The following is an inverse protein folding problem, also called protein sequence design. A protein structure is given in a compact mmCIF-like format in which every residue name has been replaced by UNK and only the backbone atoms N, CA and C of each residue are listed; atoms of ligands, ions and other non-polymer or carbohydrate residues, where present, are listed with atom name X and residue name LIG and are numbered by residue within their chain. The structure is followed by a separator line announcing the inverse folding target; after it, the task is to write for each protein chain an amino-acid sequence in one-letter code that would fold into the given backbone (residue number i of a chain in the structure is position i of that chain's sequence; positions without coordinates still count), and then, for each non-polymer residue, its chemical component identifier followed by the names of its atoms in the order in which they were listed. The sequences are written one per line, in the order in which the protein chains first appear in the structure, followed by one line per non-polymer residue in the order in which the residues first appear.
data_IF_422648091279
#
_entry.id   IF_422648091279
#
_cell.length_a   1.000
_cell.length_b   1.000
_cell.length_c   1.000
_cell.angle_alpha   90.00
_cell.angle_beta   90.00
_cell.angle_gamma   90.00
#
_symmetry.space_group_name_H-M   'P 1'
#
loop_
_entity.id
_entity.type
_entity.pdbx_description
1 polymer ?
#
# COMPACT_ATOMS: atom_id res chain seq x y z
N UNK A 1 -54.25 5.94 -4.00
CA UNK A 1 -54.11 4.82 -4.47
C UNK A 1 -52.71 4.54 -4.21
N UNK A 2 -51.69 4.59 -4.18
CA UNK A 2 -50.59 3.86 -3.41
C UNK A 2 -49.76 2.99 -4.30
N UNK A 3 -49.83 3.02 -5.48
CA UNK A 3 -49.21 2.11 -6.44
C UNK A 3 -47.83 1.96 -6.35
N UNK A 4 -47.05 2.59 -5.38
CA UNK A 4 -45.20 2.32 -5.38
C UNK A 4 -45.23 0.95 -4.83
N UNK A 5 -44.28 0.30 -6.04
CA UNK A 5 -43.40 -0.64 -5.07
C UNK A 5 -42.42 -0.90 -3.87
N UNK A 6 -42.83 -1.51 -3.19
CA UNK A 6 -41.36 -1.25 -1.88
C UNK A 6 -40.90 -2.43 -1.85
N UNK A 7 -39.56 -2.52 -1.56
CA UNK A 7 -38.71 -4.05 -1.23
C UNK A 7 -39.01 -4.01 0.19
N UNK A 8 -39.15 -5.28 0.49
CA UNK A 8 -39.25 -5.61 2.32
C UNK A 8 -38.03 -5.37 2.70
N UNK A 9 -37.58 -5.15 3.51
CA UNK A 9 -36.52 -5.43 4.18
C UNK A 9 -35.85 -6.62 4.05
N UNK A 10 -34.76 -6.97 3.64
CA UNK A 10 -33.72 -8.19 2.57
C UNK A 10 -34.75 -8.77 1.94
N UNK A 11 -35.19 -8.14 1.06
CA UNK A 11 -35.80 -8.29 0.02
C UNK A 11 -35.16 -9.02 -1.15
N UNK A 12 -34.25 -8.21 -1.38
CA UNK A 12 -33.02 -7.98 -2.95
C UNK A 12 -32.00 -8.60 -1.87
N UNK A 13 -32.18 -9.77 -3.25
CA UNK A 13 -30.93 -10.72 -2.88
C UNK A 13 -30.09 -10.25 -3.80
N UNK A 14 -28.71 -10.68 -3.75
CA UNK A 14 -27.66 -11.09 -4.88
C UNK A 14 -27.97 -11.18 -6.06
N UNK A 15 -28.65 -11.99 -6.93
CA UNK A 15 -29.32 -12.78 -7.65
C UNK A 15 -30.15 -11.37 -8.42
N UNK A 16 -31.02 -10.87 -7.60
CA UNK A 16 -31.79 -9.45 -8.52
C UNK A 16 -30.92 -8.62 -8.24
N UNK A 17 -29.85 -8.55 -7.98
CA UNK A 17 -29.14 -7.14 -8.73
C UNK A 17 -28.31 -7.43 -10.06
N UNK A 18 -28.30 -6.21 -10.85
CA UNK A 18 -27.99 -5.90 -12.37
C UNK A 18 -26.26 -6.14 -11.78
N UNK A 19 -25.81 -6.93 -13.55
CA UNK A 19 -24.19 -6.74 -13.53
C UNK A 19 -23.34 -5.88 -12.95
N UNK A 20 -23.57 -4.87 -12.94
CA UNK A 20 -22.52 -3.68 -12.79
C UNK A 20 -23.62 -2.81 -11.86
N UNK A 21 -23.32 -2.02 -10.75
CA UNK A 21 -23.69 -1.43 -9.98
C UNK A 21 -22.56 -0.44 -10.33
N UNK A 22 -23.39 1.17 -10.48
CA UNK A 22 -22.12 1.60 -10.37
C UNK A 22 -21.85 2.52 -8.75
N UNK A 23 -21.44 2.95 -8.53
CA UNK A 23 -20.05 3.62 -7.29
C UNK A 23 -21.33 4.68 -6.39
N UNK A 24 -21.68 5.45 -7.31
CA UNK A 24 -22.44 6.38 -6.60
C UNK A 24 -24.28 5.53 -5.97
N UNK A 25 -23.79 4.36 -6.29
CA UNK A 25 -25.08 3.61 -5.59
C UNK A 25 -24.90 3.29 -4.08
N UNK A 26 -23.71 3.42 -4.02
CA UNK A 26 -22.94 2.88 -2.25
C UNK A 26 -22.36 3.62 -1.95
N UNK A 27 -23.28 3.83 -0.63
CA UNK A 27 -23.57 5.10 0.61
C UNK A 27 -21.83 5.56 0.65
N UNK A 28 -20.99 4.73 0.69
CA UNK A 28 -19.94 4.89 1.49
C UNK A 28 -18.74 4.60 0.50
N UNK A 29 -17.33 5.11 0.50
CA UNK A 29 -16.38 4.73 0.10
C UNK A 29 -15.95 3.94 1.14
N UNK A 30 -14.38 3.09 0.36
CA UNK A 30 -13.60 2.82 1.28
C UNK A 30 -12.60 3.92 2.04
N UNK A 31 -12.52 4.11 3.18
CA UNK A 31 -11.45 5.02 3.76
C UNK A 31 -10.42 4.28 4.46
N UNK A 32 -9.53 4.82 4.43
CA UNK A 32 -7.81 4.53 4.34
C UNK A 32 -7.51 5.64 5.80
N UNK A 33 -6.27 5.11 6.44
CA UNK A 33 -5.78 6.58 7.03
C UNK A 33 -4.20 5.95 7.08
N UNK A 34 -3.63 7.67 7.22
CA UNK A 34 -2.14 7.43 7.37
C UNK A 34 -1.70 7.40 9.08
N UNK A 35 -0.73 7.21 9.31
CA UNK A 35 -0.24 7.05 10.70
C UNK A 35 -0.58 8.43 11.65
N UNK A 36 -0.54 9.44 10.88
CA UNK A 36 -0.87 10.67 11.70
C UNK A 36 -2.84 10.90 11.53
N UNK A 37 -3.48 9.88 11.09
CA UNK A 37 -4.83 10.15 11.33
C UNK A 37 -5.64 10.64 10.47
N UNK A 38 -4.72 11.32 9.11
CA UNK A 38 -5.46 11.91 8.00
C UNK A 38 -5.99 10.85 7.40
N UNK A 39 -7.42 11.21 6.99
CA UNK A 39 -7.98 10.12 6.32
C UNK A 39 -8.48 10.57 4.61
N UNK A 40 -7.94 9.52 3.86
CA UNK A 40 -8.39 9.45 2.72
C UNK A 40 -9.47 8.64 2.30
N UNK A 41 -9.88 8.61 0.80
CA UNK A 41 -10.94 7.89 0.51
C UNK A 41 -10.91 7.83 -1.11
N UNK A 42 -11.40 6.41 -1.60
CA UNK A 42 -11.73 6.18 -2.81
C UNK A 42 -13.22 5.09 -2.59
N UNK A 43 -13.51 5.31 -4.15
CA UNK A 43 -15.02 4.64 -4.42
C UNK A 43 -15.05 3.78 -5.43
N UNK A 44 -15.93 2.42 -5.11
CA UNK A 44 -15.45 1.63 -6.26
C UNK A 44 -15.94 2.38 -7.80
N UNK A 45 -14.71 1.93 -8.54
CA UNK A 45 -14.42 2.45 -9.47
C UNK A 45 -13.64 3.83 -10.02
N UNK A 46 -12.96 4.19 -8.43
CA UNK A 46 -12.20 5.48 -8.14
C UNK A 46 -10.71 4.54 -8.31
N UNK A 47 -9.57 5.16 -8.13
CA UNK A 47 -8.20 4.91 -8.35
C UNK A 47 -7.70 5.28 -6.73
N UNK A 48 -7.07 4.56 -6.08
CA UNK A 48 -6.34 4.51 -5.20
C UNK A 48 -4.59 4.42 -5.79
N UNK A 49 -3.55 5.73 -5.73
CA UNK A 49 -2.63 5.60 -5.87
C UNK A 49 -1.79 5.20 -4.57
N UNK A 50 -1.14 4.78 -4.68
CA UNK A 50 0.19 4.37 -4.16
C UNK A 50 1.48 4.92 -4.03
N UNK A 51 1.69 6.21 -3.96
CA UNK A 51 3.24 7.02 -4.17
C UNK A 51 4.34 6.14 -3.51
N UNK A 52 5.49 6.13 -3.99
CA UNK A 52 6.71 5.39 -3.48
C UNK A 52 7.35 6.78 -2.91
N UNK A 53 7.93 7.13 -1.89
CA UNK A 53 8.80 7.98 -1.25
C UNK A 53 10.25 7.74 -1.81
N UNK A 54 10.87 8.29 -1.35
CA UNK A 54 12.20 7.92 -1.41
C UNK A 54 13.10 6.42 -1.00
N UNK A 55 13.64 5.82 -1.39
CA UNK A 55 13.89 4.59 -0.97
C UNK A 55 13.06 3.41 -1.64
N UNK A 56 11.98 3.47 -1.85
CA UNK A 56 10.73 2.87 -2.36
C UNK A 56 10.35 2.95 -3.84
N UNK A 57 10.00 1.97 -3.99
CA UNK A 57 9.21 2.26 -5.04
C UNK A 57 8.03 1.25 -5.24
N UNK A 58 7.15 1.11 -6.35
CA UNK A 58 5.60 0.51 -6.23
C UNK A 58 5.34 0.00 -7.88
N UNK A 59 4.81 -1.04 -7.86
CA UNK A 59 4.47 -1.78 -9.22
C UNK A 59 3.24 -2.39 -9.14
N UNK A 60 2.47 -2.10 -10.10
CA UNK A 60 1.03 -2.41 -9.73
C UNK A 60 1.00 -3.65 -10.83
N UNK A 61 0.98 -4.51 -11.06
CA UNK A 61 0.59 -5.38 -11.98
C UNK A 61 -0.73 -6.60 -12.19
N UNK A 62 -1.64 -6.28 -13.01
CA UNK A 62 -2.67 -7.30 -12.80
C UNK A 62 -3.49 -7.01 -11.54
N UNK A 63 -3.44 -7.59 -11.01
CA UNK A 63 -4.30 -7.40 -9.61
C UNK A 63 -3.08 -7.28 -7.97
N UNK A 64 -1.99 -7.50 -9.25
CA UNK A 64 -1.14 -7.41 -7.51
C UNK A 64 -0.64 -5.74 -7.17
N UNK A 65 0.00 -5.38 -6.27
CA UNK A 65 0.71 -4.33 -6.09
C UNK A 65 1.81 -4.88 -5.40
N UNK A 66 3.05 -4.33 -5.63
CA UNK A 66 4.41 -4.95 -5.00
C UNK A 66 5.03 -3.29 -4.66
N UNK A 67 5.68 -3.94 -3.32
CA UNK A 67 6.72 -2.58 -2.70
C UNK A 67 7.69 -3.15 -2.85
N UNK A 68 8.72 -2.31 -3.38
CA UNK A 68 10.06 -2.86 -3.40
C UNK A 68 11.13 -1.61 -2.31
N UNK A 69 11.40 -2.02 -2.04
CA UNK A 69 13.36 -1.16 -1.62
C UNK A 69 13.78 -1.18 -2.56
N UNK A 70 14.61 -0.22 -2.71
CA UNK A 70 15.13 0.24 -3.64
C UNK A 70 16.97 0.04 -2.75
N UNK A 71 18.05 0.17 -4.05
CA UNK A 71 19.10 -0.38 -3.56
C UNK A 71 19.48 1.41 -3.03
N UNK A 72 20.57 1.17 -2.08
CA UNK A 72 21.16 2.45 -1.79
C UNK A 72 22.29 2.61 -2.47
N UNK A 73 22.76 3.89 -2.28
CA UNK A 73 23.85 4.07 -3.29
C UNK A 73 24.55 5.85 -2.80
N UNK A 74 25.50 6.15 -3.09
CA UNK A 74 26.31 7.18 -2.72
C UNK A 74 25.10 8.88 -2.62
N UNK A 75 24.33 8.52 -3.97
CA UNK A 75 23.88 9.24 -4.34
C UNK A 75 21.80 9.54 -4.07
N UNK A 76 21.38 7.87 -3.60
CA UNK A 76 20.80 7.14 -3.58
C UNK A 76 20.29 6.86 -2.38
N UNK A 77 18.72 7.27 -1.40
CA UNK A 77 18.63 6.61 -0.02
C UNK A 77 17.98 5.35 -0.69
N UNK A 78 17.97 4.15 0.30
CA UNK A 78 17.81 2.99 0.07
C UNK A 78 17.70 2.40 1.33
N UNK A 79 17.76 0.87 0.13
CA UNK A 79 18.24 -0.49 1.31
C UNK A 79 19.36 -0.75 1.26
N UNK A 80 19.68 -1.34 2.22
CA UNK A 80 21.73 -1.67 1.92
C UNK A 80 21.92 -3.09 2.88
N UNK A 81 22.42 -4.26 2.27
CA UNK A 81 23.05 -5.03 3.16
C UNK A 81 24.36 -5.04 3.60
N UNK A 82 24.95 -5.01 4.86
CA UNK A 82 26.80 -4.66 5.08
C UNK A 82 27.10 -5.99 5.30
N UNK A 83 28.41 -5.62 4.47
CA UNK A 83 29.16 -7.35 4.33
C UNK A 83 29.84 -7.59 5.70
N UNK A 84 29.79 -8.87 5.92
CA UNK A 84 29.99 -9.92 7.37
C UNK A 84 31.72 -9.32 7.21
N UNK A 85 32.55 -9.04 6.82
CA UNK A 85 34.33 -8.67 6.65
C UNK A 85 34.31 -7.57 7.53
N UNK A 86 33.42 -6.49 7.42
CA UNK A 86 33.21 -5.53 8.40
C UNK A 86 32.34 -5.15 9.18
N UNK A 87 31.53 -5.88 8.90
CA UNK A 87 29.73 -5.30 10.22
C UNK A 87 29.45 -6.76 10.69
N UNK A 88 28.86 -6.65 11.66
CA UNK A 88 28.27 -7.99 12.59
C UNK A 88 26.87 -6.90 12.44
N UNK A 89 25.75 -7.76 12.16
CA UNK A 89 24.07 -7.26 11.98
C UNK A 89 24.05 -8.14 12.78
N UNK A 90 22.71 -7.98 14.06
CA UNK A 90 22.62 -8.85 14.81
C UNK A 90 20.81 -8.13 15.40
N UNK A 91 19.75 -8.87 14.68
CA UNK A 91 18.26 -8.15 15.18
C UNK A 91 18.46 -6.67 14.57
N UNK A 92 18.74 -5.99 13.37
CA UNK A 92 19.10 -5.00 12.99
C UNK A 92 20.26 -4.34 13.68
N UNK A 93 20.57 -4.30 14.56
CA UNK A 93 21.67 -3.69 15.06
C UNK A 93 23.20 -3.81 14.38
N UNK A 94 23.88 -2.50 13.88
CA UNK A 94 24.87 -3.17 12.98
C UNK A 94 25.74 -2.42 13.81
N UNK A 95 27.16 -3.52 14.23
CA UNK A 95 28.37 -3.05 14.78
C UNK A 95 29.50 -2.94 13.64
N UNK A 96 30.55 -2.24 13.58
CA UNK A 96 31.64 -2.40 12.88
C UNK A 96 32.68 -3.58 13.81
N UNK A 97 32.86 -4.65 12.99
CA UNK A 97 33.64 -5.44 13.71
C UNK A 97 35.48 -5.59 12.95
N UNK A 98 35.31 -4.95 12.11
CA UNK A 98 36.91 -4.61 11.81
C UNK A 98 36.90 -3.30 11.06
N UNK A 99 37.52 -2.80 11.57
CA UNK A 99 38.03 -1.00 11.12
C UNK A 99 39.50 -1.16 10.58
N UNK A 100 39.69 -1.07 9.14
CA UNK A 100 40.80 -1.08 8.27
C UNK A 100 41.45 0.20 8.57
N UNK A 101 43.03 0.54 9.12
CA UNK A 101 42.78 1.85 8.79
C UNK A 101 43.39 2.27 7.71
N UNK A 102 43.22 1.40 6.88
CA UNK A 102 43.95 1.77 4.95
C UNK A 102 45.44 1.53 4.53
N UNK A 103 45.86 2.14 3.53
CA UNK A 103 47.21 1.53 3.16
C UNK A 103 48.21 2.65 3.48
N UNK A 104 48.90 2.09 3.90
CA UNK A 104 50.28 3.31 3.94
C UNK A 104 51.64 3.06 3.46
#
# INVERSE_FOLDING_TARGET
SGDQLRVKALGVTSNMLAGAIASDKLLEPLYFKDETSTQGQVRVGGTLEFLAGEGINTIATGNQLQIVGELASTSNIGVASFSSDNFTVTSGDVEVSIVDGGTF
#
